data_IF_934871166388
#
_entry.id   IF_934871166388
#
_cell.length_a   1.000
_cell.length_b   1.000
_cell.length_c   1.000
_cell.angle_alpha   90.00
_cell.angle_beta   90.00
_cell.angle_gamma   90.00
#
_symmetry.space_group_name_H-M   'P 1'
#
loop_
_entity.id
_entity.type
_entity.pdbx_description
1 polymer ?
#
# COMPACT_ATOMS: atom_id res chain seq x y z
N UNK A 1 -23.74 0.87 96.10
CA UNK A 1 -22.39 0.34 95.45
C UNK A 1 -23.27 -0.28 93.62
N UNK A 2 -24.52 -0.38 93.13
CA UNK A 2 -25.07 -1.08 91.98
C UNK A 2 -24.83 0.25 91.03
N UNK A 3 -24.84 1.56 91.11
CA UNK A 3 -24.82 2.93 90.30
C UNK A 3 -23.31 3.18 90.09
N UNK A 4 -21.99 2.73 90.79
CA UNK A 4 -20.93 2.80 90.27
C UNK A 4 -20.43 1.82 88.94
N UNK A 5 -20.97 0.65 88.84
CA UNK A 5 -20.81 0.01 87.98
C UNK A 5 -21.60 0.19 86.85
N UNK A 6 -22.68 0.68 86.80
CA UNK A 6 -23.23 0.86 85.63
C UNK A 6 -22.63 2.14 84.51
N UNK A 7 -22.25 3.08 85.82
CA UNK A 7 -21.42 4.28 84.98
C UNK A 7 -20.01 3.96 84.13
N UNK A 8 -18.84 3.09 84.95
CA UNK A 8 -18.10 2.33 84.70
C UNK A 8 -18.68 1.99 83.11
N UNK A 9 -19.45 0.68 83.35
CA UNK A 9 -20.01 0.02 82.25
C UNK A 9 -19.98 0.46 80.89
N UNK A 10 -21.01 1.65 81.30
CA UNK A 10 -21.62 2.87 79.99
C UNK A 10 -20.23 3.46 79.72
N UNK A 11 -19.17 4.03 80.74
CA UNK A 11 -18.04 4.81 80.42
C UNK A 11 -17.07 3.92 79.13
N UNK A 12 -16.97 2.59 79.70
CA UNK A 12 -16.42 1.57 78.67
C UNK A 12 -16.87 1.38 77.13
N UNK A 13 -18.24 0.88 77.43
CA UNK A 13 -18.65 1.01 75.89
C UNK A 13 -18.64 2.22 75.17
N UNK A 14 -18.80 3.53 75.93
CA UNK A 14 -18.77 4.83 75.07
C UNK A 14 -17.43 4.81 74.65
N UNK A 15 -16.42 4.34 74.90
CA UNK A 15 -14.92 4.15 74.89
C UNK A 15 -14.65 3.46 73.62
N UNK A 16 -15.23 2.15 73.65
CA UNK A 16 -15.04 1.12 72.97
C UNK A 16 -16.00 1.60 71.64
N UNK A 17 -16.99 1.88 71.97
CA UNK A 17 -17.37 2.87 70.75
C UNK A 17 -16.77 3.68 69.83
N UNK A 18 -16.25 4.64 70.47
CA UNK A 18 -15.35 6.01 69.83
C UNK A 18 -13.73 4.89 68.92
N UNK A 19 -13.32 4.21 69.51
CA UNK A 19 -12.28 3.23 69.69
C UNK A 19 -12.73 2.97 68.04
N UNK A 20 -13.74 2.07 67.61
CA UNK A 20 -14.68 1.84 66.53
C UNK A 20 -14.39 2.88 65.39
N UNK A 21 -15.36 3.84 65.92
CA UNK A 21 -15.60 5.06 64.67
C UNK A 21 -14.04 5.56 64.45
N UNK A 22 -12.85 5.19 65.08
CA UNK A 22 -11.93 5.94 64.83
C UNK A 22 -10.87 5.38 64.09
N UNK A 23 -11.45 3.93 64.10
CA UNK A 23 -10.76 2.65 62.95
C UNK A 23 -11.38 2.48 61.90
N UNK A 24 -13.10 2.72 62.07
CA UNK A 24 -13.74 2.96 60.69
C UNK A 24 -13.33 4.19 59.88
N UNK A 25 -12.89 5.39 60.60
CA UNK A 25 -12.28 6.86 59.57
C UNK A 25 -11.01 6.84 59.30
N UNK A 26 -10.26 5.83 60.09
CA UNK A 26 -8.81 5.70 59.51
C UNK A 26 -8.75 4.47 58.45
N UNK A 27 -9.50 3.38 58.45
CA UNK A 27 -9.90 2.46 57.20
C UNK A 27 -10.50 3.35 56.02
N UNK A 28 -11.36 4.07 56.13
CA UNK A 28 -11.68 4.71 54.96
C UNK A 28 -10.67 5.73 54.42
N UNK A 29 -10.36 6.76 55.50
CA UNK A 29 -8.88 7.15 54.52
C UNK A 29 -7.81 6.53 53.92
N UNK A 30 -7.77 5.30 54.56
CA UNK A 30 -6.60 4.38 54.12
C UNK A 30 -7.50 3.83 52.54
N UNK A 31 -8.54 3.77 52.41
CA UNK A 31 -9.06 3.24 51.32
C UNK A 31 -8.82 4.05 50.42
N UNK A 32 -9.66 5.77 50.14
CA UNK A 32 -9.25 7.00 49.62
C UNK A 32 -7.76 6.54 48.92
N UNK A 33 -6.66 6.53 49.86
CA UNK A 33 -5.49 7.45 49.52
C UNK A 33 -4.99 6.14 48.87
N UNK A 34 -5.60 4.58 49.10
CA UNK A 34 -4.44 3.96 48.32
C UNK A 34 -5.49 3.46 46.52
N UNK A 35 -6.97 3.97 46.58
CA UNK A 35 -7.20 4.17 45.47
C UNK A 35 -7.03 5.77 44.54
N UNK A 36 -6.56 6.87 45.26
CA UNK A 36 -5.65 7.57 44.47
C UNK A 36 -4.90 7.63 44.00
N UNK A 37 -3.72 6.90 44.93
CA UNK A 37 -2.37 6.45 44.82
C UNK A 37 -2.41 5.51 43.26
N UNK A 38 -2.98 4.70 43.48
CA UNK A 38 -3.61 3.50 42.21
C UNK A 38 -3.93 4.18 41.26
N UNK A 39 -4.74 4.90 41.13
CA UNK A 39 -5.11 6.30 39.86
C UNK A 39 -3.91 6.58 39.43
N UNK A 40 -2.91 6.93 40.40
CA UNK A 40 -2.32 7.96 39.88
C UNK A 40 -1.04 6.61 39.01
N UNK A 41 -0.89 5.76 39.55
CA UNK A 41 -0.25 4.89 38.72
C UNK A 41 -0.47 4.32 37.30
N UNK A 42 -2.00 4.27 37.77
CA UNK A 42 -2.32 3.83 36.23
C UNK A 42 -2.37 4.63 35.37
N UNK A 43 -2.69 6.31 35.74
CA UNK A 43 -2.56 7.08 34.38
C UNK A 43 -0.92 7.08 33.81
N UNK A 44 -0.20 6.90 35.11
CA UNK A 44 1.18 7.37 34.66
C UNK A 44 1.75 5.96 33.23
N UNK A 45 1.19 4.93 33.81
CA UNK A 45 1.41 3.60 33.27
C UNK A 45 1.00 4.01 31.62
N UNK A 46 -0.74 4.28 31.50
CA UNK A 46 -1.46 4.23 30.48
C UNK A 46 -0.48 5.33 29.21
N UNK A 47 -0.39 6.65 29.49
CA UNK A 47 0.37 7.69 28.99
C UNK A 47 1.44 6.89 28.31
N UNK A 48 2.49 5.88 29.22
CA UNK A 48 3.44 6.26 28.70
C UNK A 48 3.45 4.51 27.49
N UNK A 49 2.40 3.95 27.81
CA UNK A 49 1.62 2.95 26.77
C UNK A 49 1.58 3.36 25.61
N UNK A 50 0.31 4.54 25.48
CA UNK A 50 0.04 5.09 24.61
C UNK A 50 0.81 5.76 24.07
N UNK A 51 1.83 6.38 24.38
CA UNK A 51 3.27 7.18 23.64
C UNK A 51 4.06 6.25 22.93
N UNK A 52 4.19 4.98 23.59
CA UNK A 52 4.71 3.63 22.71
C UNK A 52 3.86 3.45 21.56
N UNK A 53 2.80 2.97 21.46
CA UNK A 53 1.52 3.17 20.47
C UNK A 53 1.55 3.87 19.67
N UNK A 54 1.92 5.03 20.18
CA UNK A 54 1.79 6.42 18.81
C UNK A 54 3.40 6.65 18.02
N UNK A 55 4.11 6.26 18.88
CA UNK A 55 5.47 5.86 17.93
C UNK A 55 5.03 4.36 17.63
N UNK A 56 4.97 3.62 17.90
CA UNK A 56 4.99 2.30 16.77
C UNK A 56 3.77 2.51 15.09
N UNK A 57 2.67 3.39 15.65
CA UNK A 57 1.99 3.97 14.37
C UNK A 57 2.70 4.71 13.70
N UNK A 58 3.48 5.76 14.24
CA UNK A 58 4.21 6.34 12.99
C UNK A 58 5.00 5.72 12.25
N UNK A 59 6.27 4.77 13.07
CA UNK A 59 7.00 4.18 12.68
C UNK A 59 6.51 3.13 11.90
N UNK A 60 5.11 2.33 11.88
CA UNK A 60 4.57 1.12 11.01
C UNK A 60 4.57 1.77 9.55
N UNK A 61 3.63 3.35 9.91
CA UNK A 61 3.15 3.77 8.51
C UNK A 61 4.22 4.24 7.86
N UNK A 62 5.17 5.01 8.64
CA UNK A 62 6.54 5.28 7.65
C UNK A 62 7.22 4.33 6.65
N UNK A 63 7.11 3.32 7.16
CA UNK A 63 7.97 2.01 6.76
C UNK A 63 7.12 1.12 5.83
N UNK A 64 5.74 1.43 5.99
CA UNK A 64 5.11 0.72 4.38
C UNK A 64 5.51 1.04 3.31
N UNK A 65 5.97 0.19 2.75
CA UNK A 65 6.44 0.16 0.86
C UNK A 65 5.10 -0.55 0.15
N UNK A 66 4.30 -1.54 0.78
CA UNK A 66 3.23 -1.77 -0.23
C UNK A 66 1.61 -1.88 0.32
N UNK A 67 0.69 -1.33 -0.18
CA UNK A 67 -0.72 -1.57 -0.21
C UNK A 67 -0.91 -3.21 0.48
N UNK A 68 -0.46 -4.04 0.17
CA UNK A 68 -0.52 -5.28 0.95
C UNK A 68 -0.66 -5.77 2.16
N UNK A 69 0.61 -4.65 3.13
CA UNK A 69 1.43 -4.79 4.00
C UNK A 69 0.53 -3.51 4.92
N UNK A 70 -0.42 -2.95 4.74
CA UNK A 70 -1.42 -2.05 5.22
C UNK A 70 -2.27 -2.82 5.71
N UNK A 71 -2.81 -3.53 5.71
CA UNK A 71 -4.14 -4.68 6.27
C UNK A 71 -3.43 -5.30 7.90
N UNK A 72 -1.92 -5.80 7.84
CA UNK A 72 -0.95 -6.60 8.51
C UNK A 72 -0.57 -5.61 9.70
N UNK A 73 -0.11 -4.13 9.25
CA UNK A 73 0.14 -3.30 10.15
C UNK A 73 -1.31 -2.87 11.36
N UNK A 74 -2.44 -3.02 10.40
CA UNK A 74 -3.85 -2.50 10.92
C UNK A 74 -4.13 -3.49 12.22
N UNK A 75 -4.28 -4.99 11.49
CA UNK A 75 -4.31 -5.63 12.37
C UNK A 75 -3.39 -5.86 14.08
N UNK A 76 -1.55 -5.45 13.71
CA UNK A 76 -1.22 -5.82 14.77
C UNK A 76 -1.35 -3.96 15.74
N UNK A 77 -1.69 -3.29 15.10
CA UNK A 77 -2.18 -1.83 15.83
C UNK A 77 -3.50 -1.76 16.72
N UNK A 78 -4.23 -2.55 16.24
CA UNK A 78 -5.50 -2.71 16.72
C UNK A 78 -5.24 -4.02 17.74
N UNK A 79 -4.59 -4.69 17.57
CA UNK A 79 -4.06 -6.03 18.89
C UNK A 79 -3.98 -5.10 19.93
N UNK A 80 -2.81 -4.24 19.43
CA UNK A 80 -1.98 -3.47 20.84
C UNK A 80 -3.77 -2.45 21.60
N UNK A 81 -4.69 -2.16 20.59
CA UNK A 81 -5.04 -0.98 21.18
C UNK A 81 -5.61 -1.55 22.21
N UNK A 82 -6.55 -3.30 21.76
CA UNK A 82 -7.50 -4.09 22.55
C UNK A 82 -6.42 -4.78 23.64
N UNK A 83 -5.62 -4.42 23.68
CA UNK A 83 -4.52 -5.29 24.96
C UNK A 83 -4.69 -3.91 25.93
N UNK A 84 -4.34 -2.64 25.41
CA UNK A 84 -4.62 -1.75 26.34
C UNK A 84 -5.84 -1.38 27.20
N UNK A 85 -7.10 -1.92 26.10
CA UNK A 85 -8.23 -1.44 26.46
C UNK A 85 -8.46 -2.91 27.51
N UNK A 86 -8.18 -3.69 27.59
CA UNK A 86 -8.36 -4.93 28.40
C UNK A 86 -7.12 -4.69 29.91
N UNK A 87 -6.11 -4.02 29.62
CA UNK A 87 -5.50 -3.67 31.18
C UNK A 87 -6.21 -2.79 31.59
N UNK A 88 -6.73 -1.35 31.41
CA UNK A 88 -6.97 -0.17 31.56
C UNK A 88 -8.64 0.22 31.82
N UNK A 89 -9.59 -0.41 31.48
CA UNK A 89 -10.95 -0.58 31.01
C UNK A 89 -11.52 -0.46 32.20
N UNK A 90 -11.30 0.39 33.56
CA UNK A 90 -12.09 0.08 34.69
C UNK A 90 -12.00 1.82 34.97
N UNK A 91 -11.08 2.45 33.70
CA UNK A 91 -11.00 4.14 33.89
C UNK A 91 -12.00 4.71 32.58
N UNK A 92 -13.13 5.38 32.27
CA UNK A 92 -13.68 5.43 31.35
C UNK A 92 -12.91 6.89 30.95
N UNK A 93 -12.00 7.21 31.45
CA UNK A 93 -10.97 8.61 30.80
C UNK A 93 -9.78 7.82 29.93
N UNK A 94 -9.50 6.59 30.30
CA UNK A 94 -8.72 6.17 29.37
C UNK A 94 -9.48 5.51 27.89
N UNK A 95 -11.00 5.12 27.75
CA UNK A 95 -11.48 4.32 27.12
C UNK A 95 -11.60 5.77 25.90
N UNK A 96 -11.68 6.79 25.99
CA UNK A 96 -11.97 7.65 25.49
C UNK A 96 -10.73 8.07 24.17
N UNK A 97 -9.88 7.89 25.24
CA UNK A 97 -8.20 8.19 24.51
C UNK A 97 -7.68 6.88 23.94
N UNK A 98 -8.31 5.48 24.33
CA UNK A 98 -8.20 4.47 22.87
C UNK A 98 -9.06 4.42 21.81
N UNK A 99 -10.28 4.68 22.03
CA UNK A 99 -11.27 5.07 20.60
C UNK A 99 -10.80 6.47 19.72
N UNK A 100 -9.86 7.20 20.49
CA UNK A 100 -9.71 8.40 19.50
C UNK A 100 -7.62 7.53 19.07
N UNK A 101 -7.57 6.89 19.30
CA UNK A 101 -6.32 6.55 19.01
C UNK A 101 -6.72 5.13 18.05
N UNK A 102 -7.46 4.81 18.14
CA UNK A 102 -8.62 4.06 17.14
C UNK A 102 -8.89 4.64 15.70
N UNK A 103 -9.10 5.57 15.92
CA UNK A 103 -9.52 6.47 15.01
C UNK A 103 -8.39 6.86 13.96
N UNK A 104 -7.21 7.21 14.83
CA UNK A 104 -6.30 8.10 14.20
C UNK A 104 -5.50 7.05 13.47
N UNK A 105 -5.18 5.73 14.04
CA UNK A 105 -4.98 4.52 13.80
C UNK A 105 -5.13 4.44 11.93
N UNK A 106 -6.56 4.27 12.05
CA UNK A 106 -7.45 4.08 10.85
C UNK A 106 -7.16 4.83 9.74
N UNK A 107 -7.12 6.47 9.82
CA UNK A 107 -7.06 7.91 9.29
C UNK A 107 -5.52 7.51 8.34
N UNK A 108 -4.33 7.56 10.08
CA UNK A 108 -3.37 7.20 9.41
C UNK A 108 -2.88 6.31 8.29
N UNK A 109 -2.84 5.35 8.89
CA UNK A 109 -2.86 3.71 7.81
C UNK A 109 -3.84 3.88 6.50
N UNK A 110 -4.86 4.44 6.34
CA UNK A 110 -5.53 4.37 5.16
C UNK A 110 -5.13 5.91 4.15
N UNK A 111 -4.33 6.87 5.05
CA UNK A 111 -3.91 7.92 3.88
C UNK A 111 -2.73 7.34 3.49
N UNK A 112 -1.92 6.66 4.24
CA UNK A 112 -0.45 5.86 3.63
C UNK A 112 -1.27 4.84 2.53
N UNK A 113 -2.09 4.08 2.53
CA UNK A 113 -2.04 3.37 1.63
C UNK A 113 -2.69 4.27 0.43
N UNK A 114 -3.89 4.97 0.67
CA UNK A 114 -4.18 5.84 -0.63
C UNK A 114 -2.70 7.00 -1.37
N UNK A 115 -2.01 6.81 -0.75
CA UNK A 115 -0.83 7.43 -1.03
C UNK A 115 0.02 6.36 -1.75
N UNK A 116 0.50 5.18 -1.44
CA UNK A 116 0.80 4.29 -1.90
C UNK A 116 0.34 3.53 -3.34
N UNK A 117 -0.95 3.55 -3.16
CA UNK A 117 -1.79 3.04 -4.37
C UNK A 117 -1.47 4.24 -5.06
N UNK A 118 -1.64 5.59 -4.94
CA UNK A 118 -1.34 7.00 -6.26
C UNK A 118 -0.14 6.58 -6.68
N UNK A 119 1.29 6.20 -6.13
CA UNK A 119 2.34 6.24 -6.42
C UNK A 119 2.48 4.76 -7.56
N UNK A 120 1.65 3.93 -7.04
CA UNK A 120 1.76 2.60 -8.02
C UNK A 120 1.32 3.22 -9.12
N UNK A 121 -0.27 3.82 -9.31
CA UNK A 121 -0.89 4.34 -10.71
C UNK A 121 0.24 5.23 -11.38
N UNK A 122 1.04 6.17 -10.67
CA UNK A 122 1.48 6.91 -11.12
C UNK A 122 2.50 6.52 -12.39
N UNK A 123 3.21 5.29 -11.17
CA UNK A 123 4.30 4.54 -12.16
C UNK A 123 4.14 3.93 -13.14
N UNK A 124 2.55 2.75 -13.02
CA UNK A 124 2.04 2.34 -13.98
C UNK A 124 1.64 3.20 -15.35
N UNK A 125 0.85 4.24 -15.07
CA UNK A 125 0.49 5.54 -15.99
C UNK A 125 2.20 5.65 -16.92
N UNK A 126 3.17 6.10 -15.97
CA UNK A 126 4.49 6.57 -16.65
C UNK A 126 5.17 5.27 -17.64
N UNK A 127 5.24 3.73 -17.04
CA UNK A 127 5.67 3.12 -17.63
C UNK A 127 4.80 2.71 -18.75
N UNK A 128 3.72 3.15 -18.96
CA UNK A 128 2.59 2.57 -20.32
C UNK A 128 2.61 3.74 -21.24
N UNK A 129 3.11 4.89 -21.29
CA UNK A 129 3.34 6.43 -21.98
C UNK A 129 4.74 6.28 -22.66
N UNK A 130 5.71 5.28 -21.89
CA UNK A 130 7.30 5.36 -21.92
C UNK A 130 7.05 3.81 -23.37
N UNK A 131 6.31 2.84 -23.20
CA UNK A 131 6.53 1.89 -23.78
C UNK A 131 5.43 2.20 -25.00
N UNK A 132 4.77 3.18 -25.41
CA UNK A 132 3.28 3.81 -26.50
C UNK A 132 4.37 4.39 -27.23
N UNK A 133 5.52 5.15 -26.59
CA UNK A 133 6.64 5.88 -27.03
C UNK A 133 7.72 4.83 -27.51
N UNK A 134 8.11 4.13 -27.30
CA UNK A 134 8.80 2.81 -27.89
C UNK A 134 8.00 2.15 -28.88
N UNK A 135 6.90 1.65 -28.71
CA UNK A 135 6.34 1.22 -30.06
C UNK A 135 6.04 1.90 -31.25
N UNK A 136 6.20 3.40 -31.23
CA UNK A 136 5.91 4.11 -32.23
C UNK A 136 7.16 4.37 -33.19
N UNK A 137 8.19 4.19 -32.34
CA UNK A 137 9.19 3.86 -32.97
C UNK A 137 9.96 2.78 -33.22
N UNK A 138 9.39 1.66 -32.85
CA UNK A 138 9.53 -0.13 -33.32
C UNK A 138 8.80 0.19 -34.80
N UNK A 139 7.97 0.92 -34.99
CA UNK A 139 7.01 1.01 -35.74
C UNK A 139 7.51 1.66 -36.95
N UNK A 140 7.98 2.91 -36.73
CA UNK A 140 8.72 3.37 -37.58
C UNK A 140 9.98 2.90 -38.42
N UNK A 141 10.78 2.22 -37.33
CA UNK A 141 12.03 1.69 -37.70
C UNK A 141 11.61 0.19 -38.56
N UNK A 142 10.78 -0.35 -38.60
CA UNK A 142 10.38 -1.59 -38.97
C UNK A 142 9.79 -1.24 -40.91
N UNK A 143 9.34 -0.37 -41.05
CA UNK A 143 9.10 0.26 -42.66
C UNK A 143 10.24 0.62 -43.16
N UNK A 144 11.12 0.60 -42.99
CA UNK A 144 13.00 0.64 -43.45
C UNK A 144 13.19 -1.05 -44.19
N UNK A 145 13.11 -2.01 -43.08
CA UNK A 145 13.36 -3.19 -43.23
C UNK A 145 12.97 -3.81 -44.88
N UNK A 146 13.75 -4.46 -45.51
CA UNK A 146 12.96 -4.69 -46.97
C UNK A 146 13.20 -6.31 -47.13
N UNK A 147 13.28 -7.23 -45.49
CA UNK A 147 13.31 -8.80 -45.66
C UNK A 147 13.24 -9.52 -44.67
N UNK A 148 12.24 -10.45 -44.36
CA UNK A 148 11.76 -10.81 -43.47
C UNK A 148 13.08 -11.21 -41.83
N UNK A 149 13.72 -11.73 -43.23
CA UNK A 149 15.43 -12.02 -41.90
C UNK A 149 15.57 -10.93 -40.78
N UNK A 150 15.31 -9.84 -42.06
CA UNK A 150 15.59 -8.51 -40.86
C UNK A 150 15.05 -8.59 -39.88
N UNK A 151 13.52 -8.36 -39.98
CA UNK A 151 12.96 -8.17 -39.41
C UNK A 151 12.89 -8.95 -37.97
N UNK A 152 12.84 -10.68 -38.47
CA UNK A 152 12.99 -11.33 -36.99
C UNK A 152 14.47 -11.02 -36.32
N UNK A 153 15.63 -10.50 -36.86
CA UNK A 153 16.55 -10.24 -36.35
C UNK A 153 16.12 -9.46 -35.38
N UNK A 154 15.87 -8.18 -35.88
CA UNK A 154 15.60 -6.81 -35.29
C UNK A 154 14.49 -6.95 -33.87
N UNK A 155 13.29 -7.87 -34.31
CA UNK A 155 12.71 -8.66 -32.64
C UNK A 155 12.98 -9.18 -32.21
N UNK A 156 14.08 -10.03 -32.38
CA UNK A 156 14.69 -10.77 -31.43
C UNK A 156 15.63 -9.94 -30.69
N UNK A 157 16.65 -8.92 -31.02
CA UNK A 157 17.72 -8.96 -30.13
C UNK A 157 17.91 -7.04 -30.15
N UNK A 158 16.71 -5.87 -30.98
CA UNK A 158 17.27 -5.01 -30.72
C UNK A 158 16.65 -4.47 -28.72
N UNK A 159 17.11 -3.61 -28.61
CA UNK A 159 17.25 -3.26 -27.41
C UNK A 159 16.26 -2.48 -27.45
N UNK A 160 15.20 -1.83 -28.10
CA UNK A 160 14.18 -0.97 -27.85
C UNK A 160 13.21 -2.18 -27.56
N UNK A 161 13.25 -3.18 -28.40
CA UNK A 161 11.99 -4.57 -27.94
C UNK A 161 12.50 -5.10 -26.83
N UNK A 162 13.52 -5.39 -26.30
CA UNK A 162 14.05 -6.07 -24.53
C UNK A 162 13.52 -5.46 -23.75
N UNK A 163 13.32 -3.46 -24.07
CA UNK A 163 13.38 -2.62 -23.14
C UNK A 163 11.81 -2.98 -23.02
N UNK A 164 10.89 -2.96 -24.04
CA UNK A 164 9.43 -3.06 -24.07
C UNK A 164 9.32 -4.20 -23.15
N UNK A 165 9.87 -5.49 -23.82
CA UNK A 165 9.88 -6.99 -22.75
C UNK A 165 9.87 -6.50 -21.25
N UNK A 166 10.68 -5.89 -21.00
CA UNK A 166 10.88 -5.43 -19.38
C UNK A 166 10.08 -4.52 -18.31
N UNK A 167 9.54 -3.70 -19.39
CA UNK A 167 8.54 -2.36 -18.91
C UNK A 167 7.57 -3.51 -18.62
N UNK A 168 7.09 -4.13 -19.82
CA UNK A 168 5.84 -5.30 -19.45
C UNK A 168 5.90 -6.16 -18.10
N UNK A 169 7.35 -6.38 -18.50
CA UNK A 169 7.39 -7.28 -16.78
C UNK A 169 7.27 -6.52 -15.55
N UNK A 170 7.88 -5.29 -15.74
CA UNK A 170 7.47 -4.22 -14.66
C UNK A 170 6.23 -3.61 -13.86
N UNK A 171 5.25 -3.89 -15.15
CA UNK A 171 3.81 -3.79 -15.20
C UNK A 171 3.32 -4.96 -14.67
N UNK A 172 3.48 -6.34 -14.67
CA UNK A 172 3.36 -7.26 -13.74
C UNK A 172 3.35 -7.40 -12.12
N UNK A 173 4.75 -7.06 -12.09
CA UNK A 173 5.38 -6.73 -11.00
C UNK A 173 4.61 -5.69 -9.76
N UNK A 174 3.92 -4.71 -10.76
CA UNK A 174 3.09 -3.33 -10.07
C UNK A 174 2.17 -4.23 -10.24
N UNK A 175 1.28 -5.21 -10.53
CA UNK A 175 0.04 -5.78 -10.72
C UNK A 175 -1.10 -5.30 -11.61
N UNK A 176 -0.39 -4.39 -12.63
CA UNK A 176 -1.49 -3.84 -14.03
C UNK A 176 -0.92 -4.87 -14.92
N UNK A 177 -1.22 -5.91 -15.26
CA UNK A 177 -1.29 -7.29 -16.02
C UNK A 177 -2.11 -6.95 -16.98
N UNK A 178 -3.14 -5.73 -17.43
CA UNK A 178 -3.70 -5.91 -18.34
C UNK A 178 -2.87 -4.42 -19.49
N UNK A 179 -2.24 -3.92 -18.61
CA UNK A 179 -1.62 -2.80 -19.36
C UNK A 179 -0.03 -3.34 -19.99
N UNK A 180 0.31 -4.62 -19.41
CA UNK A 180 1.17 -5.52 -19.32
C UNK A 180 1.21 -6.25 -21.21
N UNK A 181 -0.21 -6.55 -20.70
CA UNK A 181 -0.42 -8.00 -21.94
C UNK A 181 -0.50 -6.71 -23.10
N UNK A 182 -1.43 -5.26 -22.74
CA UNK A 182 -1.65 -4.63 -24.13
C UNK A 182 -0.60 -4.22 -24.94
N UNK A 183 0.75 -3.83 -23.91
CA UNK A 183 1.89 -3.75 -24.35
C UNK A 183 2.46 -4.67 -25.24
N UNK A 184 2.09 -6.20 -25.11
CA UNK A 184 3.15 -7.25 -25.44
C UNK A 184 2.32 -7.78 -26.50
N UNK A 185 0.87 -7.13 -26.68
CA UNK A 185 0.24 -7.26 -27.53
C UNK A 185 0.04 -6.50 -29.35
N UNK A 186 0.27 -4.81 -28.45
CA UNK A 186 0.70 -3.86 -29.47
C UNK A 186 1.95 -4.58 -30.52
N UNK A 187 2.81 -5.04 -29.47
CA UNK A 187 4.23 -5.65 -30.11
C UNK A 187 4.00 -6.50 -31.09
N UNK A 188 3.56 -7.71 -30.96
CA UNK A 188 3.74 -8.29 -31.26
C UNK A 188 2.22 -8.13 -32.80
N UNK A 189 0.92 -7.10 -32.60
CA UNK A 189 0.53 -6.56 -33.67
C UNK A 189 1.56 -5.63 -34.61
N UNK A 190 3.16 -4.91 -34.11
CA UNK A 190 3.48 -4.08 -35.17
C UNK A 190 4.87 -5.15 -35.76
N UNK A 191 4.93 -6.49 -35.06
CA UNK A 191 5.77 -7.52 -35.84
C UNK A 191 4.98 -8.12 -37.18
N UNK A 192 3.40 -8.50 -37.05
CA UNK A 192 2.87 -8.97 -37.76
C UNK A 192 2.69 -8.09 -38.92
N UNK A 193 2.31 -6.91 -38.44
CA UNK A 193 2.30 -5.90 -39.50
C UNK A 193 3.34 -5.44 -40.53
N UNK A 194 4.38 -5.76 -39.62
CA UNK A 194 5.76 -5.41 -40.70
C UNK A 194 6.44 -6.33 -41.71
N UNK A 195 5.60 -7.24 -40.90
CA UNK A 195 6.23 -8.89 -42.12
C UNK A 195 5.01 -8.93 -43.00
N UNK A 196 3.52 -8.78 -43.26
CA UNK A 196 2.79 -8.46 -44.13
C UNK A 196 3.14 -6.92 -45.13
N UNK A 197 4.25 -6.16 -44.73
CA UNK A 197 4.43 -5.45 -45.51
C UNK A 197 5.69 -5.46 -45.94
N UNK A 198 6.87 -6.35 -45.73
CA UNK A 198 7.84 -7.03 -46.25
C UNK A 198 7.13 -7.47 -47.56
N UNK A 199 6.55 -8.91 -47.29
CA UNK A 199 5.79 -9.55 -48.06
C UNK A 199 5.46 -8.78 -49.28
N UNK A 200 4.31 -8.14 -48.92
CA UNK A 200 3.53 -7.16 -49.79
C UNK A 200 4.96 -6.40 -50.81
N UNK A 201 5.34 -5.80 -50.27
CA UNK A 201 6.87 -5.17 -50.92
C UNK A 201 7.16 -6.46 -51.77
N UNK A 202 7.77 -7.53 -51.36
CA UNK A 202 8.61 -8.63 -51.90
C UNK A 202 7.82 -8.76 -53.34
N UNK A 203 6.11 -8.93 -53.16
CA UNK A 203 5.09 -9.31 -54.08
C UNK A 203 4.60 -8.57 -55.72
N UNK A 204 5.36 -7.51 -55.04
CA UNK A 204 4.89 -6.14 -55.52
C UNK A 204 5.62 -5.87 -57.10
N UNK A 205 7.06 -5.83 -56.07
CA UNK A 205 8.45 -5.29 -56.84
C UNK A 205 9.26 -6.82 -57.57
N UNK A 206 8.86 -7.52 -58.78
CA UNK A 206 9.79 -8.39 -59.23
C UNK A 206 11.08 -7.64 -60.15
N UNK A 207 12.02 -8.85 -60.27
CA UNK A 207 13.26 -7.96 -60.92
C UNK A 207 13.54 -6.14 -61.00
N UNK A 208 14.27 -6.42 -59.60
CA UNK A 208 15.00 -5.15 -59.01
C UNK A 208 14.01 -3.89 -58.99
N UNK A 209 13.15 -3.88 -59.35
CA UNK A 209 11.97 -2.90 -59.57
C UNK A 209 11.29 -2.39 -60.86
N UNK A 210 11.93 -3.11 -61.91
CA UNK A 210 11.42 -3.07 -63.32
C UNK A 210 9.72 -3.54 -63.73
N UNK A 211 9.28 -4.05 -63.23
CA UNK A 211 8.04 -5.07 -63.01
C UNK A 211 7.19 -5.06 -62.07
N UNK A 212 5.75 -4.29 -61.86
CA UNK A 212 4.73 -4.13 -61.02
C UNK A 212 4.01 -5.64 -61.49
N UNK A 213 3.42 -6.66 -60.55
CA UNK A 213 3.06 -7.49 -60.70
C UNK A 213 1.26 -7.02 -59.80
N UNK A 214 0.22 -7.34 -60.79
CA UNK A 214 -1.28 -7.13 -60.11
C UNK A 214 -1.66 -8.19 -60.46
N UNK A 215 -2.09 -8.98 -59.72
CA UNK A 215 -2.94 -10.54 -59.94
C UNK A 215 -2.06 -11.37 -61.03
N UNK A 216 -2.65 -11.69 -62.09
CA UNK A 216 -2.31 -12.37 -63.27
C UNK A 216 -1.47 -10.98 -64.10
N UNK A 217 -0.88 -10.38 -64.38
CA UNK A 217 -0.38 -9.22 -65.38
C UNK A 217 0.61 -8.64 -64.61
N UNK A 218 1.66 -8.53 -65.12
CA UNK A 218 2.88 -8.02 -64.90
C UNK A 218 3.33 -6.84 -66.03
N UNK A 219 2.97 -5.51 -65.21
CA UNK A 219 4.12 -4.23 -65.84
C UNK A 219 5.23 -4.11 -65.87
N UNK A 220 5.82 -3.54 -66.99
CA UNK A 220 7.02 -2.71 -66.64
C UNK A 220 7.30 -1.16 -66.53
N UNK A 221 7.99 -0.93 -65.73
CA UNK A 221 7.85 0.47 -65.01
C UNK A 221 8.75 1.02 -65.57
N UNK A 222 8.47 2.15 -66.53
CA UNK A 222 9.60 3.04 -66.81
C UNK A 222 9.45 4.14 -66.32
N UNK A 223 11.18 4.00 -65.76
CA UNK A 223 11.60 5.04 -64.51
C UNK A 223 12.02 6.31 -65.78
N UNK A 224 11.21 7.23 -66.60
CA UNK A 224 11.85 8.33 -66.98
C UNK A 224 11.77 9.61 -65.87
N UNK A 225 12.80 9.98 -65.71
CA UNK A 225 13.11 11.27 -64.89
C UNK A 225 12.94 12.60 -66.12
N UNK A 226 12.15 13.39 -65.88
CA UNK A 226 11.89 14.15 -66.87
C UNK A 226 12.87 15.25 -66.28
N UNK A 227 14.23 15.43 -67.24
CA UNK A 227 14.95 16.69 -67.03
C UNK A 227 14.45 17.81 -67.42
#
# INVERSE_FOLDING_TARGET
MAGDDAALETAITNNISGIYATINQQRSEAEIRLKEQGSTEARAQFAARLRLFEQSLANGVSTLMDVRECDGLMTRLLDQLQELESQFGEYDEFLAAILEQRENAHESIEARRQQLQDQQQRRVTTLTDAAERILKNVRRRTERFSSPEELHSFFASDAMVSRLRSMAGELRELGAAMEADDCLGQLKAAQDTALRSVRDKADIFEDGGAVIRLGKHKFSVNSRSWT
#
